data_IF_945478671493
#
_entry.id   IF_945478671493
#
_cell.length_a   1.000
_cell.length_b   1.000
_cell.length_c   1.000
_cell.angle_alpha   90.00
_cell.angle_beta   90.00
_cell.angle_gamma   90.00
#
_symmetry.space_group_name_H-M   'P 1'
#
loop_
_entity.id
_entity.type
_entity.pdbx_description
1 polymer ?
#
# COMPACT_ATOMS: atom_id res chain seq x y z
N UNK A 1 -2.67 29.96 17.42
CA UNK A 1 -2.20 29.93 15.82
C UNK A 1 -0.96 30.38 15.59
N UNK A 2 0.00 29.95 15.26
CA UNK A 2 1.25 30.77 14.93
C UNK A 2 1.65 29.90 13.99
N UNK A 3 1.74 31.38 12.66
CA UNK A 3 2.32 30.93 11.27
C UNK A 3 4.05 30.74 11.40
N UNK A 4 4.65 30.04 10.88
CA UNK A 4 5.83 29.88 10.39
C UNK A 4 6.26 30.46 8.92
N UNK A 5 6.48 31.34 8.93
CA UNK A 5 7.58 31.76 8.05
C UNK A 5 8.85 31.40 7.54
N UNK A 6 8.99 31.00 6.47
CA UNK A 6 10.16 30.46 5.62
C UNK A 6 11.10 31.25 4.59
N UNK A 7 11.79 31.78 4.35
CA UNK A 7 12.76 32.48 3.76
C UNK A 7 13.45 31.59 2.32
N UNK A 8 13.27 32.05 1.33
CA UNK A 8 13.76 31.67 0.13
C UNK A 8 15.14 31.32 -0.12
N UNK A 9 16.17 32.04 0.29
CA UNK A 9 17.34 32.81 -0.61
C UNK A 9 18.53 31.57 0.01
N UNK A 10 18.77 29.99 0.04
CA UNK A 10 19.91 29.14 0.56
C UNK A 10 19.58 27.91 -0.57
N UNK A 11 20.70 28.12 -1.66
CA UNK A 11 20.83 27.23 -2.26
C UNK A 11 21.25 25.85 -1.69
N UNK A 12 20.26 24.96 -1.86
CA UNK A 12 20.92 23.47 -0.99
C UNK A 12 21.90 22.59 -1.32
N UNK A 13 23.53 22.59 -0.72
CA UNK A 13 24.50 21.95 -1.54
C UNK A 13 24.15 19.95 -0.99
N UNK A 14 24.55 19.46 -2.42
CA UNK A 14 24.13 17.93 -2.23
C UNK A 14 24.78 17.47 -1.50
N UNK A 15 24.11 16.40 -0.92
CA UNK A 15 24.96 15.47 -0.14
C UNK A 15 25.80 14.59 -0.14
N UNK A 16 26.70 13.87 0.29
CA UNK A 16 28.12 12.95 -0.30
C UNK A 16 27.50 12.03 -0.05
N UNK A 17 27.67 10.66 -1.00
CA UNK A 17 27.26 9.18 -0.68
C UNK A 17 28.16 8.71 0.30
N UNK A 18 27.64 7.72 1.23
CA UNK A 18 28.59 6.84 1.85
C UNK A 18 29.05 5.82 1.51
N UNK A 19 29.94 4.90 1.79
CA UNK A 19 29.95 3.28 1.68
C UNK A 19 30.20 3.14 2.68
N UNK A 20 29.88 1.82 2.79
CA UNK A 20 30.01 0.84 4.00
C UNK A 20 30.75 -0.06 3.51
N UNK A 21 31.51 -0.82 4.10
CA UNK A 21 32.83 -1.39 3.81
C UNK A 21 32.20 -2.73 5.31
N UNK A 22 31.96 -3.84 5.33
CA UNK A 22 31.99 -4.84 6.52
C UNK A 22 33.23 -5.28 6.89
N UNK A 23 34.26 -5.16 6.41
CA UNK A 23 36.03 -5.39 6.71
C UNK A 23 36.28 -4.35 8.00
N UNK A 24 35.95 -3.11 7.37
CA UNK A 24 36.54 -1.99 8.51
C UNK A 24 35.19 -0.86 9.16
N UNK A 25 35.29 -1.07 9.56
CA UNK A 25 34.52 -0.08 10.91
C UNK A 25 34.34 1.22 10.53
N UNK A 26 34.89 2.07 9.22
CA UNK A 26 34.79 3.04 8.85
C UNK A 26 33.87 3.86 7.85
N UNK A 27 33.24 4.46 7.99
CA UNK A 27 32.47 5.11 7.00
C UNK A 27 33.43 6.31 5.62
N UNK A 28 33.43 5.53 4.44
CA UNK A 28 34.27 6.64 3.40
C UNK A 28 32.97 7.16 2.75
N UNK A 29 33.20 8.39 2.61
CA UNK A 29 33.11 9.59 2.03
C UNK A 29 33.00 9.98 0.43
N UNK A 30 32.36 9.16 -0.55
CA UNK A 30 32.51 9.63 -1.64
C UNK A 30 32.39 10.63 -2.44
N UNK A 31 32.91 10.94 -3.06
CA UNK A 31 33.14 12.26 -3.79
C UNK A 31 32.21 12.68 -4.61
N UNK A 32 31.07 13.41 -4.78
CA UNK A 32 30.19 13.57 -5.56
C UNK A 32 30.01 13.62 -7.23
N UNK A 33 31.23 13.74 -7.66
CA UNK A 33 31.96 13.24 -8.86
C UNK A 33 32.18 11.81 -9.28
N UNK A 34 31.97 10.76 -8.73
CA UNK A 34 32.40 9.60 -8.88
C UNK A 34 30.85 8.52 -9.63
N UNK A 35 31.18 8.21 -10.53
CA UNK A 35 30.15 7.59 -11.52
C UNK A 35 30.20 5.84 -11.30
N UNK A 36 29.11 5.67 -11.20
CA UNK A 36 28.64 4.27 -10.79
C UNK A 36 29.95 2.98 -11.41
N UNK A 37 30.07 3.41 -12.85
CA UNK A 37 31.19 2.58 -13.27
C UNK A 37 32.45 2.52 -12.78
N UNK A 38 32.60 3.71 -11.98
CA UNK A 38 34.38 4.20 -11.14
C UNK A 38 34.15 3.67 -9.65
N UNK A 39 32.79 3.61 -8.64
CA UNK A 39 32.39 2.57 -7.91
C UNK A 39 32.39 1.34 -7.58
N UNK A 40 32.21 0.53 -9.02
CA UNK A 40 31.71 -0.76 -8.97
C UNK A 40 31.91 -1.46 -10.35
N UNK A 41 33.58 -1.12 -10.58
CA UNK A 41 34.63 -1.95 -11.95
C UNK A 41 34.09 -3.48 -12.59
N UNK A 42 33.60 -3.89 -11.75
CA UNK A 42 33.14 -5.61 -12.03
C UNK A 42 31.68 -6.11 -11.46
N UNK A 43 31.10 -6.60 -12.35
CA UNK A 43 29.33 -6.84 -12.07
C UNK A 43 29.53 -8.03 -10.67
N UNK A 44 29.06 -7.70 -9.82
CA UNK A 44 29.01 -8.29 -8.07
C UNK A 44 28.63 -10.22 -8.62
N UNK A 45 29.18 -10.44 -7.73
CA UNK A 45 29.13 -12.47 -7.94
C UNK A 45 27.54 -12.19 -7.48
N UNK A 46 27.17 -13.24 -8.06
CA UNK A 46 25.62 -13.79 -8.72
C UNK A 46 24.98 -14.03 -6.92
N UNK A 47 25.65 -14.65 -5.96
CA UNK A 47 25.66 -14.53 -4.40
C UNK A 47 25.52 -14.33 -3.25
N UNK A 48 26.17 -12.80 -3.82
CA UNK A 48 26.21 -11.57 -2.72
C UNK A 48 24.83 -10.22 -2.89
N UNK A 49 23.74 -10.96 -3.79
CA UNK A 49 22.42 -9.81 -4.01
C UNK A 49 21.91 -10.18 -2.99
N UNK A 50 21.61 -9.87 -1.72
CA UNK A 50 20.41 -9.43 -0.34
C UNK A 50 20.69 -7.87 -0.39
N UNK A 51 19.45 -7.89 -0.61
CA UNK A 51 18.64 -6.31 -0.06
C UNK A 51 18.87 -4.99 -1.18
N UNK A 52 17.26 -5.30 -1.77
CA UNK A 52 17.35 -3.77 -2.49
C UNK A 52 15.65 -3.63 -2.62
N UNK A 53 15.18 -3.43 -1.26
CA UNK A 53 13.50 -2.94 -1.26
C UNK A 53 13.55 -1.78 -0.08
N UNK A 54 14.58 -0.67 -0.90
CA UNK A 54 14.59 1.03 0.20
C UNK A 54 14.60 1.88 -0.89
N UNK A 55 12.98 1.68 -1.67
CA UNK A 55 12.82 2.78 -2.48
C UNK A 55 11.49 3.84 -1.74
N UNK A 56 11.50 3.60 -0.73
CA UNK A 56 10.31 4.68 -0.22
C UNK A 56 10.82 5.26 1.21
N UNK A 57 11.91 4.77 1.78
CA UNK A 57 12.68 5.88 2.82
C UNK A 57 13.52 6.66 2.96
N UNK A 58 13.25 7.34 1.95
CA UNK A 58 14.63 8.08 1.34
C UNK A 58 14.25 9.11 0.56
N UNK A 59 12.95 9.71 0.85
CA UNK A 59 12.28 10.94 0.31
C UNK A 59 12.28 12.12 1.64
N UNK A 60 12.60 13.54 1.63
CA UNK A 60 12.40 13.90 2.59
C UNK A 60 11.38 14.65 2.95
N UNK A 61 10.85 13.65 4.42
CA UNK A 61 9.77 13.49 5.02
C UNK A 61 8.63 14.25 4.81
N UNK A 62 9.16 16.08 4.49
CA UNK A 62 7.84 16.94 4.10
C UNK A 62 7.57 16.39 2.79
N UNK A 63 7.94 16.28 1.97
CA UNK A 63 7.92 16.64 0.39
C UNK A 63 6.58 15.42 0.23
N UNK A 64 7.20 14.31 0.79
CA UNK A 64 6.45 12.99 1.00
C UNK A 64 5.12 12.78 1.44
N UNK A 65 4.88 13.38 2.14
CA UNK A 65 3.47 14.09 3.08
C UNK A 65 2.70 14.75 2.21
N UNK A 66 3.05 15.64 1.70
CA UNK A 66 2.19 16.54 0.80
C UNK A 66 2.06 16.12 -0.52
N UNK A 67 2.83 15.17 -1.29
CA UNK A 67 2.51 14.09 -2.32
C UNK A 67 1.34 13.58 -1.83
N UNK A 68 1.82 12.82 -0.81
CA UNK A 68 0.14 11.55 -0.48
C UNK A 68 -0.57 12.18 0.06
N UNK A 69 -0.68 13.08 0.51
CA UNK A 69 -2.39 13.96 0.86
C UNK A 69 -2.89 14.37 -0.44
N UNK A 70 -2.04 15.02 -1.29
CA UNK A 70 -2.85 15.47 -2.88
C UNK A 70 -2.87 14.26 -3.49
N UNK A 71 -2.76 13.20 -3.34
CA UNK A 71 -3.39 11.34 -4.22
C UNK A 71 -4.44 11.44 -2.99
N UNK A 72 -4.17 11.06 -1.99
CA UNK A 72 -5.54 10.98 -1.01
C UNK A 72 -6.68 11.76 -1.31
N UNK A 73 -6.36 13.36 -2.08
CA UNK A 73 -7.07 14.32 -2.13
C UNK A 73 -7.74 13.88 -3.94
N UNK A 74 -7.02 12.95 -4.53
CA UNK A 74 -7.17 12.68 -5.90
C UNK A 74 -8.30 11.53 -6.16
N UNK A 75 -7.52 10.31 -5.10
CA UNK A 75 -8.23 9.33 -5.04
C UNK A 75 -9.85 9.48 -4.68
N UNK A 76 -10.13 10.26 -3.50
CA UNK A 76 -11.59 10.82 -2.89
C UNK A 76 -11.91 11.35 -4.24
N UNK A 77 -11.74 12.66 -4.64
CA UNK A 77 -12.23 13.13 -5.81
C UNK A 77 -12.90 12.21 -7.04
N UNK A 78 -11.42 11.58 -7.16
CA UNK A 78 -12.20 10.49 -8.27
C UNK A 78 -13.03 9.47 -8.22
N UNK A 79 -13.13 9.16 -6.76
CA UNK A 79 -13.93 7.51 -6.80
C UNK A 79 -15.02 8.15 -5.37
N UNK A 80 -15.45 9.05 -5.20
CA UNK A 80 -16.32 9.25 -4.21
C UNK A 80 -17.65 9.19 -4.97
N UNK A 81 -18.71 8.37 -4.43
CA UNK A 81 -20.07 8.16 -5.26
C UNK A 81 -19.92 8.27 -6.38
N UNK A 82 -18.61 7.51 -7.41
CA UNK A 82 -18.38 6.85 -8.51
C UNK A 82 -18.81 5.21 -8.65
N UNK A 83 -19.55 5.34 -9.72
CA UNK A 83 -19.83 3.74 -10.05
C UNK A 83 -18.24 3.38 -10.45
N UNK A 84 -17.82 2.30 -9.56
CA UNK A 84 -16.57 1.76 -9.49
C UNK A 84 -16.50 1.30 -11.22
N UNK A 85 -17.71 0.63 -11.19
CA UNK A 85 -17.90 0.21 -13.30
C UNK A 85 -17.08 1.26 -14.46
N UNK A 86 -16.98 2.19 -13.55
CA UNK A 86 -16.97 3.43 -14.68
C UNK A 86 -15.35 3.61 -14.79
N UNK A 87 -14.63 3.71 -13.58
CA UNK A 87 -13.27 3.00 -13.28
C UNK A 87 -12.87 1.48 -14.06
N UNK A 88 -13.23 0.53 -13.78
CA UNK A 88 -12.83 -0.82 -14.01
C UNK A 88 -13.01 -0.63 -15.37
N UNK A 89 -11.94 -1.40 -16.08
CA UNK A 89 -12.36 -1.87 -17.84
C UNK A 89 -12.41 -3.98 -17.56
N UNK A 90 -13.04 -4.26 -18.59
CA UNK A 90 -13.08 -5.41 -18.32
C UNK A 90 -11.69 -5.63 -19.25
N UNK A 91 -10.91 -7.12 -18.68
CA UNK A 91 -10.06 -7.56 -19.37
C UNK A 91 -10.16 -8.02 -21.16
N UNK A 92 -9.91 -8.29 -21.98
CA UNK A 92 -10.98 -9.06 -23.57
C UNK A 92 -10.21 -10.54 -23.28
N UNK A 93 -11.15 -10.83 -23.18
CA UNK A 93 -11.59 -12.79 -23.44
C UNK A 93 -11.06 -13.17 -21.77
N UNK A 94 -11.41 -12.44 -21.11
CA UNK A 94 -11.72 -12.85 -19.73
C UNK A 94 -12.60 -12.19 -18.28
N UNK A 95 -14.12 -12.93 -18.83
CA UNK A 95 -15.16 -11.89 -18.62
C UNK A 95 -14.88 -11.64 -16.42
N UNK A 96 -14.16 -12.33 -15.63
CA UNK A 96 -13.97 -12.24 -14.43
C UNK A 96 -13.41 -11.28 -14.04
N UNK A 97 -12.59 -11.04 -14.84
CA UNK A 97 -11.02 -10.14 -14.63
C UNK A 97 -11.61 -8.46 -14.94
N UNK A 98 -11.29 -7.78 -13.88
CA UNK A 98 -11.41 -6.10 -14.43
C UNK A 98 -9.46 -5.50 -13.72
N UNK A 99 -9.48 -4.32 -14.84
CA UNK A 99 -8.63 -4.10 -14.41
C UNK A 99 -8.89 -2.20 -14.87
N UNK A 100 -7.85 -1.61 -13.39
CA UNK A 100 -7.93 -0.12 -13.59
C UNK A 100 -6.30 0.43 -14.39
N UNK A 101 -6.75 1.19 -15.56
CA UNK A 101 -6.04 1.55 -16.51
C UNK A 101 -4.64 2.43 -15.97
N UNK A 102 -3.73 1.94 -16.58
CA UNK A 102 -2.62 3.24 -16.21
C UNK A 102 -2.61 4.56 -16.17
N UNK A 103 -3.84 5.04 -16.96
CA UNK A 103 -3.92 6.42 -17.42
C UNK A 103 -4.86 6.38 -16.22
N UNK A 104 -5.57 5.74 -15.57
CA UNK A 104 -6.54 6.40 -14.13
C UNK A 104 -5.70 5.95 -13.12
N UNK A 105 -5.10 5.05 -12.50
CA UNK A 105 -4.03 4.98 -11.67
C UNK A 105 -2.82 6.44 -11.91
N UNK A 106 -2.70 6.93 -12.38
CA UNK A 106 -1.52 7.82 -12.79
C UNK A 106 -3.04 9.70 -11.79
N UNK A 107 -3.71 9.34 -12.99
CA UNK A 107 -4.79 10.49 -12.57
C UNK A 107 -5.30 10.93 -11.44
N UNK A 108 -5.32 9.29 -10.67
CA UNK A 108 -5.81 8.82 -9.35
C UNK A 108 -4.67 9.73 -8.36
N UNK A 109 -3.62 9.34 -8.81
CA UNK A 109 -2.25 9.37 -7.68
C UNK A 109 -2.22 8.24 -6.92
N UNK A 110 -2.46 6.80 -7.78
CA UNK A 110 -2.17 5.75 -6.82
C UNK A 110 -1.04 5.37 -6.47
N UNK A 111 0.11 5.80 -7.37
CA UNK A 111 1.22 5.28 -7.38
C UNK A 111 1.80 5.66 -5.80
N UNK A 112 0.85 6.80 -5.42
CA UNK A 112 1.99 6.97 -4.28
C UNK A 112 1.28 6.50 -2.83
N UNK A 113 0.31 5.34 -2.95
CA UNK A 113 -1.01 5.30 -1.93
C UNK A 113 -0.91 3.65 -2.08
N UNK A 114 0.29 2.90 -2.39
CA UNK A 114 0.63 1.69 -2.30
C UNK A 114 0.43 0.87 -3.44
N UNK A 115 -0.28 1.64 -4.43
CA UNK A 115 -0.94 1.18 -5.69
C UNK A 115 0.58 0.82 -6.66
N UNK A 116 0.19 -0.45 -7.37
CA UNK A 116 1.63 -0.85 -8.72
C UNK A 116 0.75 -0.12 -10.26
N UNK A 117 1.38 -0.16 -10.69
CA UNK A 117 0.93 0.56 -12.11
C UNK A 117 0.23 0.21 -13.12
N UNK A 118 -1.25 -1.01 -12.46
CA UNK A 118 -2.07 -1.33 -12.67
C UNK A 118 -2.75 -2.04 -11.43
N UNK A 119 -3.71 -1.70 -11.17
CA UNK A 119 -4.73 -2.62 -10.03
C UNK A 119 -5.36 -3.65 -11.20
N UNK A 120 -5.03 -4.89 -11.08
CA UNK A 120 -5.95 -5.83 -11.26
C UNK A 120 -7.32 -6.64 -10.19
N UNK A 121 -8.64 -6.09 -10.49
CA UNK A 121 -9.39 -6.83 -9.87
C UNK A 121 -9.85 -8.24 -9.81
N UNK A 122 -9.69 -9.00 -9.39
CA UNK A 122 -10.28 -10.22 -9.41
C UNK A 122 -11.66 -10.58 -8.74
N UNK A 123 -12.54 -11.42 -9.28
CA UNK A 123 -13.97 -12.27 -8.71
C UNK A 123 -13.73 -12.09 -7.02
N UNK A 124 -12.62 -12.76 -6.98
CA UNK A 124 -12.04 -12.89 -5.48
C UNK A 124 -12.40 -11.73 -4.37
N UNK A 125 -11.44 -10.63 -4.88
CA UNK A 125 -11.94 -9.56 -4.40
C UNK A 125 -13.26 -9.14 -4.17
N UNK A 126 -14.24 -9.12 -4.66
CA UNK A 126 -15.73 -8.85 -4.90
C UNK A 126 -16.36 -9.99 -3.87
N UNK A 127 -16.15 -11.41 -4.17
CA UNK A 127 -16.49 -12.20 -3.01
C UNK A 127 -15.97 -11.97 -1.50
N UNK A 128 -14.65 -11.48 -1.35
CA UNK A 128 -14.08 -11.32 0.22
C UNK A 128 -14.83 -10.11 0.61
N UNK A 129 -14.94 -9.13 -0.34
CA UNK A 129 -15.63 -7.92 0.24
C UNK A 129 -16.89 -7.81 0.42
N UNK A 130 -18.19 -8.85 -0.09
CA UNK A 130 -19.10 -9.26 0.22
C UNK A 130 -19.08 -10.17 1.63
N UNK A 131 -18.04 -11.12 1.93
CA UNK A 131 -17.91 -11.71 3.13
C UNK A 131 -17.73 -11.17 4.56
N UNK A 132 -17.07 -9.85 4.22
CA UNK A 132 -16.63 -8.83 5.24
C UNK A 132 -17.73 -7.83 5.36
N UNK A 133 -18.93 -7.58 4.74
CA UNK A 133 -20.11 -6.73 5.18
C UNK A 133 -20.75 -7.18 6.53
N UNK A 134 -21.31 -8.24 6.84
CA UNK A 134 -21.70 -8.13 7.60
C UNK A 134 -21.19 -7.92 9.05
N UNK A 135 -19.61 -8.10 9.21
CA UNK A 135 -19.31 -8.09 10.36
C UNK A 135 -18.89 -6.31 10.62
N UNK A 136 -18.72 -5.71 9.57
CA UNK A 136 -18.88 -4.21 9.96
C UNK A 136 -20.20 -3.92 10.28
N UNK A 137 -21.40 -4.23 9.62
CA UNK A 137 -22.87 -3.87 9.63
C UNK A 137 -23.12 -3.63 11.30
N UNK A 138 -22.73 -5.17 11.84
CA UNK A 138 -23.47 -5.32 12.79
C UNK A 138 -22.91 -4.60 14.17
N UNK A 139 -21.96 -3.59 14.03
CA UNK A 139 -21.88 -2.72 15.08
C UNK A 139 -20.67 -3.97 16.06
N UNK A 140 -20.07 -4.31 15.24
CA UNK A 140 -18.93 -5.33 16.18
C UNK A 140 -17.42 -4.42 16.03
N UNK A 141 -17.25 -4.51 17.37
CA UNK A 141 -15.87 -4.31 18.14
C UNK A 141 -15.05 -5.26 17.58
N UNK A 142 -13.83 -4.66 16.31
CA UNK A 142 -12.88 -6.09 16.54
C UNK A 142 -12.48 -6.11 15.17
N UNK A 143 -11.40 -6.46 14.85
CA UNK A 143 -11.16 -6.57 13.39
C UNK A 143 -11.25 -7.96 12.71
N UNK A 144 -10.97 -8.03 11.72
CA UNK A 144 -10.90 -8.79 10.47
C UNK A 144 -9.30 -9.08 9.88
N UNK A 145 -8.62 -10.55 10.22
CA UNK A 145 -7.26 -10.12 9.56
C UNK A 145 -7.93 -11.61 8.28
N UNK A 146 -7.39 -10.84 6.55
CA UNK A 146 -7.60 -11.01 5.95
C UNK A 146 -6.56 -11.83 5.39
N UNK A 147 -5.90 -13.13 5.50
CA UNK A 147 -5.11 -14.04 4.72
C UNK A 147 -4.93 -14.13 3.35
N UNK A 148 -4.09 -13.61 2.40
CA UNK A 148 -3.96 -13.69 1.03
C UNK A 148 -2.64 -14.77 0.59
N UNK A 149 -2.69 -16.15 -0.14
CA UNK A 149 -1.61 -17.01 -0.64
C UNK A 149 -0.51 -15.53 -1.08
N UNK A 150 0.54 -16.34 -1.32
CA UNK A 150 1.97 -16.07 -1.66
C UNK A 150 1.54 -15.15 -3.56
N UNK A 151 2.16 -14.47 -3.88
CA UNK A 151 1.53 -13.80 -5.51
C UNK A 151 0.23 -12.80 -5.59
N UNK A 152 -0.68 -13.26 -4.37
CA UNK A 152 -1.68 -12.49 -4.53
C UNK A 152 -1.24 -11.22 -3.31
N UNK A 153 -1.50 -9.83 -3.93
CA UNK A 153 -1.04 -8.65 -3.41
C UNK A 153 -1.79 -7.69 -2.93
N UNK A 154 -1.58 -8.29 -1.22
CA UNK A 154 -2.45 -7.75 -0.61
C UNK A 154 -2.89 -6.42 -0.55
N UNK A 155 -2.20 -5.42 -0.74
CA UNK A 155 -1.83 -3.97 -1.06
C UNK A 155 -3.21 -3.88 -2.28
N UNK A 156 -2.69 -4.41 -3.38
CA UNK A 156 -4.28 -4.62 -4.34
C UNK A 156 -5.44 -4.70 -3.58
N UNK A 157 -5.50 -6.03 -2.58
CA UNK A 157 -7.33 -6.00 -2.08
C UNK A 157 -7.18 -5.09 -1.39
N UNK A 158 -6.52 -4.09 -0.59
CA UNK A 158 -6.82 -3.34 0.51
C UNK A 158 -7.33 -1.72 -0.35
N UNK A 159 -6.36 -1.67 -1.70
CA UNK A 159 -6.70 -0.66 -2.29
C UNK A 159 -7.95 -0.89 -3.43
N UNK A 160 -8.24 -2.06 -4.07
CA UNK A 160 -9.67 -2.14 -4.46
C UNK A 160 -10.37 -2.04 -2.99
N UNK A 161 -10.85 -2.55 -2.12
CA UNK A 161 -11.75 -2.11 -0.76
C UNK A 161 -11.47 -0.85 -0.74
N UNK A 162 -10.68 0.04 -0.94
CA UNK A 162 -10.82 1.48 -0.38
C UNK A 162 -11.27 2.22 -1.45
N UNK A 163 -11.14 1.78 -3.01
CA UNK A 163 -11.80 2.27 -3.89
C UNK A 163 -13.51 1.84 -4.28
N UNK A 164 -13.80 0.77 -3.49
CA UNK A 164 -15.54 0.23 -3.37
C UNK A 164 -15.91 1.07 -2.47
N UNK A 165 -15.66 1.20 -1.62
CA UNK A 165 -16.24 1.54 -0.37
C UNK A 165 -16.67 3.34 -0.35
N UNK A 166 -15.29 3.95 -1.27
CA UNK A 166 -15.46 5.45 -1.78
C UNK A 166 -16.59 5.41 -2.55
N UNK A 167 -17.18 4.62 -3.33
CA UNK A 167 -17.98 4.60 -4.57
C UNK A 167 -19.30 4.61 -3.57
N UNK A 168 -19.12 3.54 -2.49
CA UNK A 168 -20.75 3.68 -1.31
C UNK A 168 -20.33 4.90 -0.96
N UNK A 169 -19.95 5.65 -0.67
CA UNK A 169 -19.46 7.00 0.09
C UNK A 169 -19.63 6.35 1.80
N UNK A 170 -18.73 5.10 2.37
CA UNK A 170 -18.38 4.99 3.14
C UNK A 170 -17.41 5.62 3.88
N UNK A 171 -17.42 5.95 4.96
CA UNK A 171 -15.96 6.63 5.71
C UNK A 171 -15.02 5.27 5.67
N UNK A 172 -13.38 5.95 5.76
CA UNK A 172 -12.24 4.77 5.13
C UNK A 172 -10.75 5.61 6.06
N UNK A 173 -10.54 4.85 6.33
CA UNK A 173 -9.18 5.60 6.78
C UNK A 173 -8.42 4.26 6.68
N UNK A 174 -7.29 4.73 6.07
CA UNK A 174 -5.89 3.87 5.29
C UNK A 174 -4.59 3.71 5.84
N UNK A 175 -4.03 3.41 6.31
CA UNK A 175 -2.61 3.25 7.07
C UNK A 175 -1.95 3.01 6.12
N UNK A 176 -0.86 4.38 6.10
CA UNK A 176 0.08 4.56 5.21
C UNK A 176 1.56 5.20 6.16
N UNK A 177 1.90 3.97 6.79
CA UNK A 177 2.80 4.16 7.64
C UNK A 177 2.71 4.40 9.14
N UNK A 178 3.29 5.15 9.80
CA UNK A 178 3.25 6.13 10.85
C UNK A 178 2.30 7.23 11.01
N UNK A 179 1.36 6.91 9.72
CA UNK A 179 0.24 7.77 9.61
C UNK A 179 -0.69 6.77 9.12
N UNK A 180 -1.97 7.86 8.80
CA UNK A 180 -3.51 7.06 8.36
C UNK A 180 -3.79 8.44 7.97
N UNK A 181 -4.57 8.09 6.16
CA UNK A 181 -5.71 8.59 5.28
C UNK A 181 -6.84 8.26 6.29
N UNK A 182 -7.93 9.70 6.25
CA UNK A 182 -9.36 9.26 6.41
C UNK A 182 -9.80 10.30 5.43
N UNK A 183 -10.47 9.35 5.17
CA UNK A 183 -11.79 9.68 3.56
C UNK A 183 -12.89 9.64 4.30
N UNK A 184 -14.04 10.84 4.08
CA UNK A 184 -14.65 11.15 4.88
C UNK A 184 -16.19 12.11 3.44
N UNK A 185 -17.14 11.76 3.77
CA UNK A 185 -18.13 13.00 2.20
C UNK A 185 -17.33 14.81 2.56
N UNK A 186 -16.78 15.24 3.32
CA UNK A 186 -15.53 16.32 2.83
C UNK A 186 -14.67 16.13 3.01
N UNK A 187 -13.89 14.99 2.16
CA UNK A 187 -12.45 15.28 1.51
C UNK A 187 -11.70 13.90 2.12
N UNK A 188 -10.29 13.97 2.16
CA UNK A 188 -9.39 13.30 2.57
C UNK A 188 -8.73 14.22 3.59
N UNK A 189 -7.91 13.28 4.58
CA UNK A 189 -7.33 14.27 5.47
C UNK A 189 -6.29 13.24 6.07
N UNK A 190 -4.85 13.61 6.37
CA UNK A 190 -3.89 12.61 7.26
C UNK A 190 -3.68 13.15 8.79
N UNK A 191 -3.62 12.11 9.29
CA UNK A 191 -3.37 11.87 10.73
C UNK A 191 -2.08 11.32 11.06
N UNK A 192 -2.10 11.26 12.30
CA UNK A 192 -0.47 10.69 12.88
C UNK A 192 -1.80 9.39 13.26
N UNK A 193 -0.55 8.62 13.38
CA UNK A 193 -1.20 6.67 13.73
C UNK A 193 -1.18 6.39 15.18
N UNK A 194 -0.28 7.38 15.73
CA UNK A 194 -0.06 7.05 17.17
C UNK A 194 -0.76 8.13 18.62
N UNK A 195 -1.87 9.27 17.62
CA UNK A 195 -2.40 9.87 17.95
C UNK A 195 -4.12 9.07 18.72
N UNK A 196 -3.92 8.91 20.10
CA UNK A 196 -4.87 7.93 20.96
C UNK A 196 -6.05 9.00 21.26
N UNK A 197 -5.99 9.76 21.00
CA UNK A 197 -7.71 11.08 21.05
C UNK A 197 -8.56 10.38 20.28
N UNK A 198 -8.14 9.46 19.15
CA UNK A 198 -9.11 8.66 18.63
C UNK A 198 -10.77 8.89 17.97
N UNK A 199 -11.00 10.25 18.68
CA UNK A 199 -12.38 10.77 18.32
C UNK A 199 -12.17 11.14 16.85
N UNK A 200 -11.49 11.53 16.49
CA UNK A 200 -10.91 11.73 14.89
C UNK A 200 -11.83 11.09 13.70
N UNK A 201 -11.76 9.18 14.26
CA UNK A 201 -12.23 8.20 13.15
C UNK A 201 -13.70 8.39 13.85
N UNK A 202 -14.98 8.65 12.55
CA UNK A 202 -15.69 9.04 12.88
C UNK A 202 -16.63 6.99 13.33
N UNK A 203 -18.05 7.16 13.52
CA UNK A 203 -18.47 5.24 13.43
C UNK A 203 -18.67 5.35 12.16
N UNK A 204 -18.31 3.83 12.29
CA UNK A 204 -18.78 3.13 11.15
C UNK A 204 -17.46 3.28 9.81
N UNK A 205 -16.44 3.40 10.38
CA UNK A 205 -14.75 3.63 9.54
C UNK A 205 -14.57 2.70 9.27
N UNK A 206 -14.33 2.28 7.88
CA UNK A 206 -13.54 0.93 7.34
C UNK A 206 -11.71 0.99 7.75
N UNK A 207 -11.66 0.64 8.91
CA UNK A 207 -10.22 1.20 9.21
C UNK A 207 -8.66 -0.01 8.36
N UNK A 208 -8.22 0.05 7.51
CA UNK A 208 -7.51 -0.73 6.42
C UNK A 208 -5.91 -0.63 6.49
N UNK A 209 -5.14 -1.59 6.36
CA UNK A 209 -4.25 -1.78 6.92
C UNK A 209 -3.44 -2.56 6.87
N UNK A 210 -2.25 -2.81 6.24
CA UNK A 210 -1.12 -3.88 5.69
C UNK A 210 -0.13 -4.63 6.42
N UNK A 211 0.05 -5.44 7.22
CA UNK A 211 1.19 -6.03 7.60
C UNK A 211 2.27 -6.33 6.53
N UNK A 212 3.22 -5.70 7.52
CA UNK A 212 4.63 -5.37 6.86
C UNK A 212 5.78 -5.07 7.80
N UNK A 213 6.95 -5.71 7.85
CA UNK A 213 7.39 -5.30 8.59
C UNK A 213 7.99 -3.98 9.18
N UNK A 214 7.85 -3.65 10.39
CA UNK A 214 7.65 -2.65 11.31
C UNK A 214 6.43 -1.81 11.04
N UNK A 215 5.12 -2.90 10.38
CA UNK A 215 3.71 -2.56 11.02
C UNK A 215 2.80 -4.11 11.12
N UNK A 216 3.76 -4.79 11.78
CA UNK A 216 2.35 -6.13 11.77
C UNK A 216 1.57 -5.51 12.73
N UNK A 217 1.16 -4.61 13.50
CA UNK A 217 0.13 -4.28 13.90
C UNK A 217 -0.71 -3.39 13.46
N UNK A 218 -1.98 -3.29 13.25
CA UNK A 218 -3.06 -1.64 13.26
C UNK A 218 -2.02 -0.38 14.19
N UNK A 219 -2.46 0.61 13.86
CA UNK A 219 -1.92 1.47 14.69
C UNK A 219 -2.64 1.77 15.59
N UNK A 220 -2.28 2.59 16.59
CA UNK A 220 -2.95 2.53 17.86
C UNK A 220 -4.26 3.49 17.92
N UNK A 221 -3.83 4.26 16.63
CA UNK A 221 -5.45 4.98 16.63
C UNK A 221 -6.42 4.18 16.16
N UNK A 222 -6.23 2.87 15.44
CA UNK A 222 -7.30 2.03 14.90
C UNK A 222 -8.17 1.06 15.86
N UNK A 223 -6.78 0.91 16.29
CA UNK A 223 -7.07 -0.44 18.13
C UNK A 223 -8.17 0.44 18.78
N UNK A 224 -7.50 1.65 19.48
CA UNK A 224 -8.51 3.01 20.10
C UNK A 224 -9.77 3.06 19.54
N UNK A 225 -9.84 3.19 18.27
CA UNK A 225 -11.42 3.61 17.56
C UNK A 225 -12.31 2.05 17.20
N UNK A 226 -11.24 1.16 16.84
CA UNK A 226 -12.38 -0.37 17.05
C UNK A 226 -12.28 -0.41 18.66
N UNK A 227 -11.94 -0.81 19.94
CA UNK A 227 -12.41 -0.57 21.35
C UNK A 227 -13.27 -0.03 21.56
N UNK A 228 -13.48 1.00 20.66
CA UNK A 228 -14.72 1.83 21.16
C UNK A 228 -15.76 2.22 20.34
N UNK A 229 -15.91 0.98 19.20
CA UNK A 229 -16.84 0.46 18.75
C UNK A 229 -17.54 1.07 17.62
N UNK A 230 -15.90 2.35 16.74
CA UNK A 230 -15.70 3.35 15.85
C UNK A 230 -15.60 3.02 14.58
N UNK A 231 -14.58 2.21 14.78
CA UNK A 231 -13.77 1.61 13.53
C UNK A 231 -13.95 -0.04 13.48
N UNK A 232 -13.84 -0.96 11.90
CA UNK A 232 -13.81 -2.40 11.90
C UNK A 232 -12.74 -2.30 11.43
N UNK A 233 -11.65 -3.04 12.14
CA UNK A 233 -10.09 -3.19 11.30
C UNK A 233 -10.23 -4.20 10.05
N UNK A 234 -9.67 -3.68 9.26
CA UNK A 234 -9.25 -4.74 7.97
C UNK A 234 -8.09 -4.73 8.12
N UNK A 235 -7.55 -5.74 8.24
CA UNK A 235 -5.84 -6.17 7.82
C UNK A 235 -5.75 -7.07 7.15
N UNK A 236 -4.88 -7.11 6.01
CA UNK A 236 -4.02 -8.01 5.06
C UNK A 236 -2.89 -8.62 5.70
N UNK A 237 -2.52 -9.29 5.53
CA UNK A 237 -0.95 -10.74 5.82
C UNK A 237 -1.23 -11.43 4.86
N UNK A 238 0.28 -11.10 4.97
CA UNK A 238 1.09 -12.34 4.24
C UNK A 238 0.82 -13.89 4.50
N UNK A 239 0.53 -15.06 4.16
CA UNK A 239 0.50 -16.56 4.82
C UNK A 239 1.04 -16.55 6.18
N UNK A 240 0.31 -16.63 7.18
CA UNK A 240 0.87 -17.20 8.47
C UNK A 240 1.24 -18.41 8.34
N UNK A 241 2.85 -18.30 8.15
CA UNK A 241 3.17 -19.80 8.30
C UNK A 241 3.72 -19.91 10.24
N UNK A 242 3.11 -18.74 10.92
CA UNK A 242 3.93 -18.67 12.28
C UNK A 242 2.71 -18.64 13.40
N UNK A 243 1.81 -18.17 12.94
CA UNK A 243 0.65 -17.95 14.23
C UNK A 243 0.34 -16.77 15.06
N UNK A 244 1.84 -16.78 15.53
CA UNK A 244 1.99 -15.18 16.43
C UNK A 244 1.21 -14.21 16.31
N UNK A 245 1.33 -13.95 15.19
CA UNK A 245 0.62 -12.67 14.44
C UNK A 245 -0.87 -12.62 15.21
N UNK A 246 -1.67 -13.66 14.96
CA UNK A 246 -3.02 -14.20 15.36
C UNK A 246 -3.29 -13.75 16.70
N UNK A 247 -2.37 -14.61 17.67
CA UNK A 247 -1.55 -14.65 18.78
C UNK A 247 -1.77 -13.09 19.76
N UNK A 248 -1.14 -12.39 18.61
CA UNK A 248 -1.05 -11.13 19.27
C UNK A 248 -2.34 -10.18 19.48
N UNK A 249 -2.99 -10.52 18.30
CA UNK A 249 -4.18 -9.85 17.86
C UNK A 249 -5.45 -10.10 18.85
N UNK A 250 -5.60 -11.68 18.89
CA UNK A 250 -6.42 -11.97 19.86
C UNK A 250 -6.43 -11.32 21.70
N UNK A 251 -5.22 -10.90 22.12
CA UNK A 251 -4.85 -10.20 23.30
C UNK A 251 -5.14 -8.88 23.39
N UNK A 252 -5.46 -8.48 22.14
CA UNK A 252 -5.69 -7.12 21.97
C UNK A 252 -7.53 -5.89 21.80
N UNK A 253 -7.75 -7.09 20.91
CA UNK A 253 -9.70 -7.10 20.08
C UNK A 253 -9.79 -8.62 19.63
N UNK A 254 -11.11 -8.31 19.31
CA UNK A 254 -12.21 -9.64 18.93
C UNK A 254 -11.44 -9.53 17.65
N UNK A 255 -11.12 -10.88 17.11
CA UNK A 255 -10.36 -11.34 15.51
C UNK A 255 -11.02 -12.19 15.16
N UNK A 256 -11.72 -11.97 13.79
CA UNK A 256 -11.76 -13.15 13.05
C UNK A 256 -11.35 -13.07 12.11
N UNK A 257 -10.95 -14.71 11.86
CA UNK A 257 -9.81 -14.74 10.68
C UNK A 257 -10.94 -15.39 9.11
N UNK A 258 -10.17 -14.76 8.42
CA UNK A 258 -10.72 -14.55 6.92
C UNK A 258 -9.52 -15.22 6.37
N UNK A 259 -9.47 -16.40 5.85
CA UNK A 259 -8.50 -16.88 4.14
C UNK A 259 -9.17 -16.51 2.83
N UNK A 260 -8.32 -15.97 2.97
CA UNK A 260 -8.67 -15.60 1.32
C UNK A 260 -7.99 -16.70 0.43
N UNK A 261 -8.52 -18.31 0.42
CA UNK A 261 -8.56 -18.88 -1.09
C UNK A 261 -8.94 -18.54 -1.99
N UNK A 262 -7.54 -17.87 -2.79
CA UNK A 262 -7.72 -17.57 -4.63
C UNK A 262 -6.70 -18.03 -5.26
N UNK A 263 -7.56 -19.07 -5.96
CA UNK A 263 -6.82 -19.58 -6.88
C UNK A 263 -5.38 -19.02 -7.37
N UNK A 264 -4.19 -19.31 -7.26
CA UNK A 264 -3.61 -18.12 -7.76
C UNK A 264 -3.41 -18.22 -9.43
N UNK A 265 -3.35 -16.76 -10.04
CA UNK A 265 -3.62 -16.78 -11.57
C UNK A 265 -2.05 -17.70 -11.76
N UNK A 266 -1.98 -18.72 -12.78
CA UNK A 266 -0.62 -19.12 -12.83
C UNK A 266 0.17 -18.31 -13.77
N UNK A 267 1.66 -18.26 -13.41
CA UNK A 267 2.74 -17.64 -13.91
C UNK A 267 2.52 -17.54 -15.50
N UNK A 268 2.11 -18.32 -16.37
CA UNK A 268 1.91 -18.32 -17.78
C UNK A 268 0.71 -17.38 -18.13
N UNK A 269 -0.51 -17.49 -17.37
CA UNK A 269 -1.59 -17.49 -17.63
C UNK A 269 -1.42 -15.52 -17.10
N UNK A 270 -0.39 -14.96 -16.20
CA UNK A 270 -0.08 -13.35 -16.29
C UNK A 270 0.49 -12.74 -17.70
N UNK A 271 1.88 -13.84 -17.83
CA UNK A 271 1.95 -13.30 -18.75
C UNK A 271 1.70 -13.48 -20.22
N UNK A 272 0.62 -14.41 -20.54
CA UNK A 272 -0.59 -13.81 -21.62
C UNK A 272 -1.05 -12.71 -21.31
N UNK A 273 -1.79 -12.45 -20.16
CA UNK A 273 -2.72 -11.44 -19.62
C UNK A 273 -2.01 -9.93 -20.16
N UNK A 274 -0.43 -10.09 -19.89
CA UNK A 274 0.28 -8.72 -19.82
C UNK A 274 0.78 -8.47 -21.47
N UNK A 275 0.91 -9.81 -22.14
CA UNK A 275 0.88 -9.35 -23.64
C UNK A 275 -0.63 -9.16 -24.89
N UNK A 276 -1.29 -9.52 -24.30
CA UNK A 276 -2.41 -8.89 -24.31
C UNK A 276 -3.05 -7.45 -24.01
N UNK A 277 -2.43 -7.12 -23.06
CA UNK A 277 -2.95 -5.58 -22.58
C UNK A 277 -1.82 -4.47 -23.02
N UNK A 278 -1.16 -5.01 -24.13
CA UNK A 278 -0.10 -3.82 -25.17
C UNK A 278 0.32 -3.53 -24.01
N UNK A 279 1.04 -3.91 -23.11
CA UNK A 279 1.71 -3.15 -21.71
C UNK A 279 3.37 -3.45 -22.49
N UNK A 280 3.57 -1.80 -22.59
CA UNK A 280 5.15 -1.80 -23.62
C UNK A 280 6.23 -2.76 -23.25
N UNK A 281 6.43 -3.72 -24.52
CA UNK A 281 7.70 -4.66 -24.49
C UNK A 281 8.84 -3.49 -24.00
N UNK A 282 9.16 -2.53 -23.90
CA UNK A 282 10.32 -2.05 -23.17
C UNK A 282 10.76 -1.79 -21.79
N UNK A 283 9.33 -1.57 -21.37
CA UNK A 283 9.50 -2.06 -20.15
C UNK A 283 9.69 -3.09 -19.51
N UNK A 284 9.45 -4.19 -20.68
CA UNK A 284 9.89 -5.71 -20.05
C UNK A 284 11.28 -5.98 -20.07
N UNK A 285 12.03 -5.17 -20.68
CA UNK A 285 13.42 -5.56 -21.30
C UNK A 285 14.60 -5.10 -19.82
N UNK A 286 13.94 -4.00 -19.37
CA UNK A 286 14.72 -3.25 -17.98
C UNK A 286 14.40 -4.13 -17.13
N UNK A 287 13.45 -4.96 -16.66
CA UNK A 287 13.03 -5.28 -15.38
C UNK A 287 12.83 -7.00 -15.17
N UNK A 288 12.82 -7.90 -16.15
CA UNK A 288 13.25 -9.30 -15.96
C UNK A 288 13.70 -9.41 -14.75
N UNK A 289 14.17 -9.03 -13.73
CA UNK A 289 14.50 -9.03 -12.17
C UNK A 289 13.85 -8.85 -11.32
N UNK A 290 13.22 -7.15 -11.49
CA UNK A 290 11.84 -6.65 -10.33
C UNK A 290 10.21 -7.55 -11.01
N UNK A 291 10.54 -7.86 -12.04
CA UNK A 291 9.29 -9.19 -12.46
C UNK A 291 9.36 -10.75 -11.70
N UNK A 292 11.05 -11.06 -11.35
CA UNK A 292 10.96 -11.80 -10.56
C UNK A 292 10.57 -12.23 -9.25
N UNK A 293 10.56 -10.62 -8.54
CA UNK A 293 10.48 -9.86 -7.39
C UNK A 293 9.05 -9.81 -7.70
N UNK A 294 8.25 -9.48 -8.26
CA UNK A 294 6.35 -9.24 -8.63
C UNK A 294 5.89 -10.54 -8.23
N UNK A 295 6.32 -11.81 -8.49
CA UNK A 295 5.78 -13.45 -8.42
C UNK A 295 6.46 -14.12 -7.59
N UNK A 296 7.59 -13.79 -6.69
CA UNK A 296 8.10 -14.66 -5.56
C UNK A 296 7.74 -13.99 -4.24
#
# INVERSE_FOLDING_TARGET
>A
MSQISVSPDHPEKPFPLLRFSKEDKGVEELSPEQTIDQIWPEPPPTHQIHVFVKFISFLPKVATIRIILEAAHLVHYGSWGKDLKDLLCNVPGHGNLQYLPRAQTDSLGLKHLLCPEVLLVNKEYKAAYESLKPYVNDLWCGGVVVSTQPGIRKSCFLLYLLLHLLNEMKPVALQVGSRFMLFQDTGASLHDATDMEGYIIPKGTWALTDSRPGFEMPCPSFLNASMSGRASIIQTTAPLEDGELLRSWRGKCSVTFHSLEVEAMSSDKLVALRRKLNLDPKILATDKKALLRLLS
#
